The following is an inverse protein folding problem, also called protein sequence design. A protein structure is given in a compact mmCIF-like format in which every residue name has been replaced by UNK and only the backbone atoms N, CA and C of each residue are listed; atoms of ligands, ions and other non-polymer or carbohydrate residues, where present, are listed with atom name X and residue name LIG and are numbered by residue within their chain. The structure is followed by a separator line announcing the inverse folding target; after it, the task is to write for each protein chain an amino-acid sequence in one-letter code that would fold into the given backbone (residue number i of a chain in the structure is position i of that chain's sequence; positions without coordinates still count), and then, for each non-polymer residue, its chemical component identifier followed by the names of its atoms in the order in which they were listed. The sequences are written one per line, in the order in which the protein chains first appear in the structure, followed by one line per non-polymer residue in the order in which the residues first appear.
data_IF_327289750717
#
_entry.id   IF_327289750717
#
_cell.length_a   1.000
_cell.length_b   1.000
_cell.length_c   1.000
_cell.angle_alpha   90.00
_cell.angle_beta   90.00
_cell.angle_gamma   90.00
#
_symmetry.space_group_name_H-M   'P 1'
#
loop_
_entity.id
_entity.type
_entity.pdbx_description
1 polymer ?
#
# COMPACT_ATOMS: atom_id res chain seq x y z
N UNK A 1 6.66 3.13 24.63
CA UNK A 1 6.69 1.95 23.96
C UNK A 1 7.00 0.82 24.92
N UNK A 2 6.28 -0.61 25.04
CA UNK A 2 6.06 -1.40 25.54
C UNK A 2 7.34 -2.66 25.24
N UNK A 3 7.69 -2.44 24.01
CA UNK A 3 8.69 -3.36 23.81
C UNK A 3 10.13 -3.03 24.07
N UNK A 4 10.21 -1.65 23.86
CA UNK A 4 11.84 -0.58 24.78
C UNK A 4 11.76 -0.93 26.33
N UNK A 5 10.35 -0.95 27.01
CA UNK A 5 10.56 -0.75 28.55
C UNK A 5 10.37 -2.55 29.09
N UNK A 6 10.29 -3.19 28.43
CA UNK A 6 10.02 -5.01 29.10
C UNK A 6 11.01 -5.80 28.61
N UNK A 7 12.06 -6.24 29.20
CA UNK A 7 13.33 -7.06 28.81
C UNK A 7 12.53 -8.49 28.30
N UNK A 8 12.90 -8.77 26.99
CA UNK A 8 12.17 -10.01 26.58
C UNK A 8 11.11 -9.98 25.70
N UNK A 9 10.69 -8.75 25.45
CA UNK A 9 9.42 -8.49 24.85
C UNK A 9 9.79 -8.78 23.48
N UNK A 10 8.66 -9.05 22.86
CA UNK A 10 8.32 -9.43 21.08
C UNK A 10 6.94 -8.55 20.83
N UNK A 11 7.05 -8.17 19.96
CA UNK A 11 5.87 -7.36 19.55
C UNK A 11 5.91 -7.01 18.12
N UNK A 12 4.99 -6.65 17.16
CA UNK A 12 4.48 -6.45 15.92
C UNK A 12 4.27 -5.39 15.33
N UNK A 13 4.79 -4.31 14.87
CA UNK A 13 4.57 -2.90 14.55
C UNK A 13 4.83 -2.84 13.53
N UNK A 14 4.12 -1.95 12.65
CA UNK A 14 5.06 -1.09 11.37
C UNK A 14 6.27 -0.84 11.08
N UNK A 15 7.03 -1.05 10.32
CA UNK A 15 8.77 -0.40 10.18
C UNK A 15 8.80 0.60 10.29
N UNK A 16 8.26 1.66 10.26
CA UNK A 16 8.55 3.01 10.43
C UNK A 16 8.56 2.94 12.06
N UNK A 17 7.75 2.65 13.20
CA UNK A 17 7.39 2.92 14.03
C UNK A 17 9.31 2.10 14.62
N UNK A 18 9.17 1.12 14.22
CA UNK A 18 10.45 0.08 14.42
C UNK A 18 11.71 0.91 14.16
N UNK A 19 11.85 1.67 12.52
CA UNK A 19 13.20 2.53 12.62
C UNK A 19 13.04 3.37 13.46
N UNK A 20 12.38 4.17 13.56
CA UNK A 20 12.07 5.77 13.75
C UNK A 20 12.25 5.98 15.87
N UNK A 21 11.83 4.96 16.12
CA UNK A 21 12.10 4.28 17.41
C UNK A 21 13.49 3.92 17.81
N UNK A 22 14.61 3.06 17.42
CA UNK A 22 15.43 2.52 16.92
C UNK A 22 15.18 1.04 17.80
N UNK A 23 14.02 0.43 17.18
CA UNK A 23 14.03 -1.13 18.52
C UNK A 23 14.69 -2.02 17.59
N UNK A 24 15.32 -3.02 17.88
CA UNK A 24 16.06 -4.64 17.30
C UNK A 24 14.96 -5.03 16.44
N UNK A 25 14.94 -5.18 15.37
CA UNK A 25 14.22 -5.83 14.79
C UNK A 25 14.45 -7.13 14.12
N UNK A 26 14.09 -8.56 13.65
CA UNK A 26 14.38 -9.49 13.19
C UNK A 26 14.38 -9.52 11.94
N UNK A 27 14.92 -10.51 10.81
CA UNK A 27 14.69 -11.03 9.37
C UNK A 27 13.68 -11.90 9.93
N UNK A 28 12.86 -12.17 8.83
CA UNK A 28 12.44 -13.15 8.41
C UNK A 28 12.30 -14.49 7.28
N UNK A 29 11.93 -15.59 7.24
CA UNK A 29 12.15 -16.63 6.30
C UNK A 29 11.07 -15.95 5.39
N UNK A 30 11.03 -15.92 4.15
CA UNK A 30 9.90 -15.49 2.88
C UNK A 30 9.64 -16.98 2.21
N UNK A 31 8.45 -16.80 1.67
CA UNK A 31 7.28 -18.07 0.66
C UNK A 31 8.64 -19.11 0.22
N UNK A 32 9.60 -18.08 -0.79
CA UNK A 32 10.68 -18.91 -1.25
C UNK A 32 11.83 -19.51 -0.36
N UNK A 33 11.70 -19.16 1.15
CA UNK A 33 12.52 -20.39 2.45
C UNK A 33 13.99 -19.13 2.75
N UNK A 34 13.86 -17.91 1.74
CA UNK A 34 15.16 -16.89 2.01
C UNK A 34 14.45 -16.08 2.85
N UNK A 35 16.06 -15.91 3.70
CA UNK A 35 16.00 -14.84 4.71
C UNK A 35 16.43 -13.11 4.22
N UNK A 36 15.15 -12.64 5.00
CA UNK A 36 15.03 -11.25 4.37
C UNK A 36 14.89 -10.31 5.17
N UNK A 37 15.27 -9.02 5.09
CA UNK A 37 15.44 -7.79 6.14
C UNK A 37 14.16 -7.04 5.90
N UNK A 38 13.43 -6.60 6.68
CA UNK A 38 12.39 -5.63 6.66
C UNK A 38 13.08 -4.38 5.97
N UNK A 39 13.17 -4.45 4.22
CA UNK A 39 13.21 -2.84 3.84
C UNK A 39 12.23 -2.80 2.56
N UNK A 40 12.13 -1.23 2.86
CA UNK A 40 11.46 -1.11 1.52
C UNK A 40 11.26 -1.19 0.17
N UNK A 41 12.83 -2.11 -0.36
CA UNK A 41 13.01 -2.57 -1.75
C UNK A 41 11.88 -4.35 -1.32
N UNK A 42 12.28 -4.97 -0.30
CA UNK A 42 11.23 -5.78 -0.02
C UNK A 42 9.91 -5.76 0.21
N UNK A 43 9.41 -4.95 0.94
CA UNK A 43 8.14 -4.28 0.48
C UNK A 43 6.97 -4.49 -0.82
N UNK A 44 8.02 -3.50 -1.44
CA UNK A 44 8.01 -3.37 -2.74
C UNK A 44 7.80 -4.67 -3.64
N UNK A 45 8.81 -5.44 -3.53
CA UNK A 45 8.88 -6.68 -3.73
C UNK A 45 7.72 -7.46 -3.68
N UNK A 46 6.84 -7.38 -2.45
CA UNK A 46 6.04 -8.59 -2.06
C UNK A 46 4.94 -7.95 -2.52
N UNK A 47 4.85 -6.30 -2.56
CA UNK A 47 3.50 -5.91 -3.51
C UNK A 47 3.43 -6.01 -5.44
N UNK A 48 4.94 -5.85 -5.92
CA UNK A 48 4.83 -6.36 -7.19
C UNK A 48 4.47 -7.50 -7.66
N UNK A 49 4.89 -8.91 -6.89
CA UNK A 49 4.33 -10.10 -6.98
C UNK A 49 3.11 -10.54 -6.44
N UNK A 50 2.18 -9.38 -5.93
CA UNK A 50 1.09 -10.20 -5.75
C UNK A 50 0.33 -9.64 -7.00
N UNK A 51 -1.10 -10.48 -6.92
CA UNK A 51 -2.36 -10.69 -8.03
C UNK A 51 -3.20 -9.58 -7.84
N UNK A 52 -2.96 -8.39 -7.58
CA UNK A 52 -3.72 -7.31 -7.49
C UNK A 52 -5.29 -7.46 -8.20
N UNK A 53 -4.94 -8.54 -8.91
CA UNK A 53 -6.57 -8.72 -9.95
C UNK A 53 -7.66 -9.51 -9.22
N UNK A 54 -6.67 -10.46 -7.72
CA UNK A 54 -7.28 -11.65 -7.95
C UNK A 54 -8.96 -10.96 -6.93
N UNK A 55 -8.95 -10.21 -6.09
CA UNK A 55 -9.72 -10.04 -5.34
C UNK A 55 -10.44 -8.74 -5.98
N UNK A 56 -11.98 -8.53 -5.85
CA UNK A 56 -12.82 -7.18 -5.96
C UNK A 56 -12.01 -5.95 -5.03
N UNK A 57 -11.81 -4.54 -5.31
CA UNK A 57 -11.74 -3.60 -4.92
C UNK A 57 -9.96 -3.70 -4.26
N UNK A 58 -9.49 -4.81 -4.57
CA UNK A 58 -7.77 -4.67 -4.29
C UNK A 58 -7.85 -5.00 -3.13
N UNK A 59 -8.54 -6.08 -2.63
CA UNK A 59 -8.60 -6.53 -1.11
C UNK A 59 -7.34 -7.46 -1.36
N UNK A 60 -6.39 -7.66 -1.84
CA UNK A 60 -5.26 -8.49 -1.81
C UNK A 60 -4.21 -8.77 -0.52
N UNK A 61 -4.25 -10.14 -0.41
CA UNK A 61 -3.22 -10.29 0.94
C UNK A 61 -1.77 -10.01 0.80
N UNK A 62 -1.06 -9.30 1.00
CA UNK A 62 0.35 -8.95 0.84
C UNK A 62 1.11 -10.20 1.61
N UNK A 63 0.05 -10.65 2.70
CA UNK A 63 1.08 -11.66 3.38
C UNK A 63 1.76 -12.87 2.57
N UNK A 64 2.72 -13.61 2.92
CA UNK A 64 3.70 -14.21 2.59
C UNK A 64 3.53 -14.38 0.50
N UNK A 65 3.41 -13.27 -0.11
CA UNK A 65 3.61 -13.68 -1.00
C UNK A 65 5.14 -14.00 -1.61
N UNK A 66 5.20 -14.78 -3.30
CA UNK A 66 6.29 -15.34 -3.43
C UNK A 66 7.87 -14.29 -4.13
N UNK A 67 8.71 -14.56 -4.57
CA UNK A 67 9.17 -13.85 -4.83
C UNK A 67 11.15 -13.66 -3.96
N UNK A 68 12.26 -14.05 -4.17
CA UNK A 68 13.25 -14.32 -3.43
C UNK A 68 13.83 -12.93 -2.50
N UNK A 69 13.33 -12.40 -2.96
CA UNK A 69 13.61 -10.57 -2.39
C UNK A 69 11.82 -10.11 -1.44
N UNK A 70 11.03 -10.94 -1.71
CA UNK A 70 9.79 -10.72 -1.02
C UNK A 70 9.93 -10.80 0.93
N UNK A 71 9.43 -9.58 1.39
CA UNK A 71 9.21 -9.55 3.00
C UNK A 71 7.56 -10.36 2.80
N UNK A 72 7.52 -11.47 4.03
CA UNK A 72 6.50 -12.37 4.04
C UNK A 72 5.76 -11.77 4.78
N UNK A 73 5.57 -10.44 5.41
CA UNK A 73 4.69 -9.38 6.44
C UNK A 73 4.76 -7.72 5.95
N UNK A 74 3.99 -8.17 4.48
CA UNK A 74 3.87 -7.11 3.84
C UNK A 74 1.96 -6.71 4.09
N UNK A 75 1.81 -5.59 3.88
CA UNK A 75 -0.09 -4.99 3.80
C UNK A 75 -0.04 -3.65 2.92
N UNK A 76 -0.68 -3.70 2.35
CA UNK A 76 -1.27 -2.16 1.70
C UNK A 76 -2.35 -1.68 2.74
N UNK A 77 -2.74 -0.17 2.65
CA UNK A 77 -3.30 0.21 3.21
C UNK A 77 -4.87 0.85 2.35
N UNK A 78 -6.05 1.23 2.69
CA UNK A 78 -6.90 1.26 1.52
C UNK A 78 -7.41 2.78 2.19
N UNK A 79 -8.21 3.28 1.15
CA UNK A 79 -8.97 4.67 1.19
C UNK A 79 -10.25 3.91 0.61
N UNK A 80 -11.50 4.10 1.46
CA UNK A 80 -12.78 3.89 1.10
C UNK A 80 -13.62 4.80 0.31
N UNK A 81 -13.66 4.83 -1.12
CA UNK A 81 -15.01 5.92 -2.05
C UNK A 81 -16.19 4.96 -2.18
N UNK A 82 -17.16 5.38 -2.41
CA UNK A 82 -18.62 5.50 -2.66
C UNK A 82 -18.44 5.23 -4.50
N UNK A 83 -18.75 4.17 -5.08
CA UNK A 83 -18.50 4.40 -6.36
C UNK A 83 -19.81 5.62 -6.85
N UNK A 84 -20.90 5.72 -6.22
CA UNK A 84 -21.82 6.86 -6.34
C UNK A 84 -22.23 7.68 -5.42
N UNK A 85 -21.23 8.87 -5.47
CA UNK A 85 -20.99 9.73 -4.04
C UNK A 85 -22.49 10.41 -3.92
N UNK A 86 -22.96 10.77 -3.31
CA UNK A 86 -24.32 12.06 -2.83
C UNK A 86 -23.10 13.44 -3.30
N UNK A 87 -21.97 13.70 -3.14
CA UNK A 87 -21.03 14.88 -3.52
C UNK A 87 -20.22 14.58 -4.61
N UNK A 88 -20.38 14.75 -5.63
CA UNK A 88 -19.62 14.23 -6.74
C UNK A 88 -18.29 15.13 -6.93
N UNK A 89 -18.46 16.49 -6.57
CA UNK A 89 -17.66 17.44 -6.79
C UNK A 89 -16.32 16.95 -5.75
N UNK A 90 -16.86 17.16 -4.28
CA UNK A 90 -15.79 16.44 -3.15
C UNK A 90 -15.31 15.15 -3.17
N UNK A 91 -15.86 14.15 -4.26
CA UNK A 91 -14.84 13.26 -4.41
C UNK A 91 -14.33 12.95 -5.95
N UNK A 92 -14.68 13.54 -6.96
CA UNK A 92 -13.63 14.34 -7.78
C UNK A 92 -12.49 14.68 -7.36
N UNK A 93 -12.64 15.78 -6.45
CA UNK A 93 -11.15 16.33 -5.79
C UNK A 93 -10.68 15.63 -4.91
N UNK A 94 -11.17 14.93 -4.54
CA UNK A 94 -10.65 13.63 -3.38
C UNK A 94 -9.55 12.66 -4.45
N UNK A 95 -10.31 12.37 -5.56
CA UNK A 95 -9.33 11.41 -6.56
C UNK A 95 -8.39 12.44 -7.16
N UNK A 96 -8.11 13.54 -7.12
CA UNK A 96 -7.11 14.09 -7.94
C UNK A 96 -6.23 14.49 -6.71
N UNK A 97 -6.66 14.45 -5.78
CA UNK A 97 -5.58 14.62 -5.08
C UNK A 97 -4.58 12.96 -4.68
N UNK A 98 -5.26 12.20 -4.82
CA UNK A 98 -4.66 10.68 -4.83
C UNK A 98 -4.11 10.91 -5.67
N UNK A 99 -4.46 10.82 -7.29
CA UNK A 99 -3.46 10.64 -8.59
C UNK A 99 -2.50 11.62 -8.76
N UNK A 100 -2.40 12.85 -7.75
CA UNK A 100 -1.48 13.41 -7.70
C UNK A 100 -0.43 13.35 -6.50
N UNK A 101 -0.98 12.73 -5.13
CA UNK A 101 -0.40 11.64 -4.60
C UNK A 101 0.92 10.48 -5.19
N UNK A 102 -0.30 9.46 -5.94
CA UNK A 102 0.99 8.54 -6.97
C UNK A 102 1.84 9.11 -7.86
N UNK A 103 1.95 10.32 -8.17
CA UNK A 103 2.39 10.81 -9.61
C UNK A 103 3.51 12.04 -8.95
N UNK A 104 3.63 11.96 -8.14
CA UNK A 104 4.52 12.80 -7.26
C UNK A 104 4.83 13.11 -5.70
N UNK A 105 3.73 12.12 -5.12
CA UNK A 105 4.47 11.93 -3.71
C UNK A 105 5.50 10.45 -3.19
N UNK A 106 5.89 9.97 -3.88
CA UNK A 106 7.24 9.18 -3.70
C UNK A 106 7.93 9.21 -3.27
N UNK A 107 8.57 10.12 -3.12
CA UNK A 107 9.60 10.89 -2.58
C UNK A 107 9.23 11.07 -0.77
N UNK A 108 8.26 11.99 -0.66
CA UNK A 108 7.64 11.80 0.58
C UNK A 108 7.15 11.25 1.24
N UNK A 109 6.87 10.10 0.26
CA UNK A 109 6.44 8.39 1.02
C UNK A 109 7.56 7.64 1.76
N UNK A 110 8.87 8.21 1.06
CA UNK A 110 9.82 7.43 1.12
C UNK A 110 10.80 8.12 2.73
N UNK A 111 10.49 9.81 2.55
CA UNK A 111 10.99 10.53 3.73
C UNK A 111 10.18 9.54 5.22
N UNK A 112 9.35 9.06 5.08
CA UNK A 112 8.36 8.44 6.17
C UNK A 112 8.51 7.27 5.86
N UNK A 113 8.84 6.73 5.67
CA UNK A 113 9.76 5.17 5.44
C UNK A 113 8.15 4.17 4.27
N UNK A 114 7.64 4.77 4.21
CA UNK A 114 6.55 4.24 3.09
C UNK A 114 7.33 3.86 1.78
N UNK A 115 6.27 2.41 1.35
CA UNK A 115 7.05 2.19 0.41
C UNK A 115 5.60 2.54 -1.11
N UNK A 116 6.59 3.57 -1.96
CA UNK A 116 5.84 3.81 -3.19
C UNK A 116 4.58 2.69 -3.71
N UNK A 117 3.79 2.96 -4.61
CA UNK A 117 2.74 1.95 -4.81
C UNK A 117 3.35 1.50 -6.37
N UNK A 118 3.36 0.39 -6.65
CA UNK A 118 4.20 0.30 -8.32
C UNK A 118 3.43 0.81 -9.60
N UNK A 119 4.13 1.20 -10.33
CA UNK A 119 3.33 2.39 -11.61
C UNK A 119 1.81 1.13 -12.12
N UNK A 120 2.43 -0.33 -12.36
CA UNK A 120 1.31 -1.07 -12.94
C UNK A 120 0.17 -0.90 -12.23
N UNK A 121 0.62 -0.89 -10.94
CA UNK A 121 -0.83 -1.05 -9.55
C UNK A 121 -1.47 0.18 -9.23
N UNK A 122 -0.93 1.50 -9.93
CA UNK A 122 -1.24 2.99 -9.55
C UNK A 122 -2.22 2.51 -10.97
N UNK A 123 -1.60 2.66 -12.08
CA UNK A 123 -2.57 2.56 -13.27
C UNK A 123 -3.69 1.78 -13.25
N UNK A 124 -3.45 0.39 -12.92
CA UNK A 124 -4.82 -0.73 -12.47
C UNK A 124 -6.21 0.25 -11.49
N UNK A 125 -5.44 1.46 -10.34
CA UNK A 125 -6.19 1.87 -9.58
C UNK A 125 -6.99 3.28 -10.29
N UNK A 126 -6.24 3.79 -11.11
CA UNK A 126 -7.11 4.98 -11.71
C UNK A 126 -7.86 4.66 -13.17
N UNK A 127 -7.79 3.39 -13.47
CA UNK A 127 -8.27 2.50 -14.57
C UNK A 127 -9.93 1.84 -13.99
N UNK A 128 -9.71 1.87 -12.80
CA UNK A 128 -10.75 1.32 -11.91
C UNK A 128 -11.39 2.63 -11.22
N UNK A 129 -11.29 3.90 -11.04
CA UNK A 129 -11.55 4.93 -10.51
C UNK A 129 -12.59 5.30 -12.09
N UNK A 130 -11.77 5.62 -13.03
CA UNK A 130 -12.67 6.17 -14.39
C UNK A 130 -14.02 5.10 -14.79
N UNK A 131 -13.65 3.55 -14.25
CA UNK A 131 -14.79 2.91 -14.71
C UNK A 131 -15.95 3.11 -13.77
N UNK A 132 -15.53 2.49 -12.68
CA UNK A 132 -16.68 2.45 -11.71
C UNK A 132 -16.83 3.26 -10.78
N UNK A 133 -16.52 4.65 -10.42
CA UNK A 133 -16.85 5.84 -9.69
C UNK A 133 -17.45 6.71 -10.56
N UNK A 134 -18.20 7.18 -10.49
CA UNK A 134 -19.35 8.11 -11.41
C UNK A 134 -20.42 8.99 -10.28
N UNK A 135 -20.91 9.94 -11.24
CA UNK A 135 -21.92 10.64 -10.79
C UNK A 135 -23.58 10.19 -10.62
N UNK A 136 -24.62 10.44 -10.07
CA UNK A 136 -25.50 10.00 -10.11
C UNK A 136 -26.88 10.19 -11.24
N UNK A 137 -25.49 10.46 -13.27
CA UNK A 137 -26.06 10.72 -14.14
C UNK A 137 -25.07 9.27 -14.55
N UNK A 138 -24.05 8.95 -14.14
CA UNK A 138 -23.25 7.62 -14.36
C UNK A 138 -22.21 7.96 -15.37
N UNK A 139 -21.80 9.36 -15.37
CA UNK A 139 -20.83 10.16 -15.99
C UNK A 139 -20.15 9.87 -15.05
N UNK A 140 -18.45 9.26 -15.59
CA UNK A 140 -16.90 9.12 -14.79
C UNK A 140 -16.62 9.90 -13.62
N UNK A 141 -16.38 10.14 -12.57
CA UNK A 141 -15.31 11.39 -11.44
C UNK A 141 -14.22 11.22 -12.34
N UNK A 142 -13.42 10.69 -12.74
CA UNK A 142 -12.30 10.28 -12.97
C UNK A 142 -11.94 10.10 -14.19
N UNK A 143 -11.02 10.89 -15.34
CA UNK A 143 -10.54 10.40 -16.64
C UNK A 143 -9.20 10.95 -16.25
N UNK A 144 -8.48 9.53 -16.53
CA UNK A 144 -7.20 10.13 -16.03
C UNK A 144 -6.12 11.55 -16.43
N UNK A 145 -5.26 11.66 -15.92
CA UNK A 145 -4.08 12.21 -16.11
C UNK A 145 -3.42 12.58 -17.57
#
# INVERSE_FOLDING_TARGET
NNVSQTGGAIGYVEYAYAKQNKLTYTDLINKDGKKVEPTAAAFSAAAANADWSSQPGYGVILANQPGAESWPMTSATWILVYKKPDDAAATGEALKFFAWSYAKGDDMAAELDYVAMPDAVVKSVEEMWGKDIVDSNGKPLFSGM
#
